data_IF_870059166444
#
_entry.id   IF_870059166444
#
_cell.length_a   1.000
_cell.length_b   1.000
_cell.length_c   1.000
_cell.angle_alpha   90.00
_cell.angle_beta   90.00
_cell.angle_gamma   90.00
#
_symmetry.space_group_name_H-M   'P 1'
#
loop_
_entity.id
_entity.type
_entity.pdbx_description
1 polymer ?
#
# COMPACT_ATOMS: atom_id res chain seq x y z
N UNK A 1 -13.44 4.70 21.50
CA UNK A 1 -12.80 3.95 20.88
C UNK A 1 -12.46 2.86 21.93
N UNK A 2 -12.73 1.42 21.95
CA UNK A 2 -11.90 0.85 23.16
C UNK A 2 -9.86 0.40 22.97
N UNK A 3 -9.52 -0.20 24.42
CA UNK A 3 -8.16 0.70 24.36
C UNK A 3 -7.66 -0.60 23.45
N UNK A 4 -7.86 -1.50 23.26
CA UNK A 4 -7.80 -2.48 21.93
C UNK A 4 -7.48 -2.20 20.52
N UNK A 5 -8.73 -1.24 19.82
CA UNK A 5 -8.62 -0.55 18.82
C UNK A 5 -7.72 0.30 18.63
N UNK A 6 -7.96 1.36 20.19
CA UNK A 6 -6.38 2.00 19.86
C UNK A 6 -5.58 1.62 19.77
N UNK A 7 -4.62 0.47 20.51
CA UNK A 7 -3.53 -0.34 20.50
C UNK A 7 -3.43 -0.63 18.62
N UNK A 8 -4.31 -1.69 18.48
CA UNK A 8 -3.71 -1.52 16.87
C UNK A 8 -3.83 -0.31 15.83
N UNK A 9 -4.65 0.92 16.46
CA UNK A 9 -4.44 2.31 15.23
C UNK A 9 -2.85 2.52 15.24
N UNK A 10 -2.52 2.92 16.68
CA UNK A 10 -0.74 3.04 17.24
C UNK A 10 -0.09 2.43 16.29
N UNK A 11 0.32 1.07 16.63
CA UNK A 11 0.91 -0.06 15.80
C UNK A 11 0.89 0.19 14.65
N UNK A 12 -0.57 0.11 13.93
CA UNK A 12 -0.27 0.94 12.52
C UNK A 12 0.24 1.75 11.99
N UNK A 13 0.00 3.26 12.78
CA UNK A 13 0.68 4.14 12.53
C UNK A 13 2.52 4.13 13.04
N UNK A 14 2.78 3.81 13.73
CA UNK A 14 3.93 2.99 14.32
C UNK A 14 5.19 2.10 12.79
N UNK A 15 4.07 1.27 12.41
CA UNK A 15 4.75 0.28 11.77
C UNK A 15 4.45 1.67 9.86
N UNK A 16 3.93 1.71 9.45
CA UNK A 16 3.82 2.93 8.74
C UNK A 16 4.87 4.31 8.34
N UNK A 17 5.20 4.53 9.29
CA UNK A 17 6.14 5.61 9.81
C UNK A 17 7.41 4.54 9.29
N UNK A 18 7.52 3.38 10.08
CA UNK A 18 9.00 2.74 9.92
C UNK A 18 9.18 2.16 8.18
N UNK A 19 8.18 1.59 7.73
CA UNK A 19 8.15 1.50 6.31
C UNK A 19 8.26 2.19 5.31
N UNK A 20 8.27 3.06 5.61
CA UNK A 20 8.26 4.55 4.46
C UNK A 20 10.00 5.05 4.63
N UNK A 21 10.15 4.84 6.29
CA UNK A 21 11.29 4.96 6.24
C UNK A 21 12.61 3.94 5.90
N UNK A 22 12.31 2.95 5.59
CA UNK A 22 12.63 1.65 5.15
C UNK A 22 12.76 1.43 3.79
N UNK A 23 11.46 2.09 3.36
CA UNK A 23 11.65 2.75 1.69
C UNK A 23 12.51 3.32 1.08
N UNK A 24 12.63 4.15 2.04
CA UNK A 24 14.18 5.32 1.32
C UNK A 24 15.49 4.83 1.95
N UNK A 25 15.89 4.41 2.80
CA UNK A 25 17.34 4.53 3.31
C UNK A 25 17.96 2.84 2.59
N UNK A 26 17.59 1.82 1.91
CA UNK A 26 18.53 1.06 1.34
C UNK A 26 18.14 1.23 -0.43
N UNK A 27 18.68 2.10 -1.20
CA UNK A 27 18.26 2.15 -2.54
C UNK A 27 16.64 2.01 -2.67
N UNK A 28 15.72 2.96 -2.77
CA UNK A 28 14.59 3.44 -3.08
C UNK A 28 14.69 2.61 -4.29
N UNK A 29 13.87 1.18 -4.30
CA UNK A 29 13.98 0.95 -5.99
C UNK A 29 12.39 0.03 -6.27
N UNK A 30 11.96 -0.16 -7.26
CA UNK A 30 10.54 -0.68 -7.47
C UNK A 30 10.80 -2.48 -7.05
N UNK A 31 11.89 -2.97 -6.77
CA UNK A 31 12.13 -4.30 -6.42
C UNK A 31 12.18 -4.48 -4.62
N UNK A 32 12.53 -3.56 -4.52
CA UNK A 32 12.03 -3.08 -2.95
C UNK A 32 10.50 -3.34 -2.40
N UNK A 33 9.75 -2.66 -3.06
CA UNK A 33 8.30 -2.54 -2.87
C UNK A 33 7.56 -3.64 -3.88
N UNK A 34 8.21 -4.52 -4.98
CA UNK A 34 7.97 -5.79 -5.27
C UNK A 34 8.06 -6.74 -4.42
N UNK A 35 9.16 -7.30 -3.54
CA UNK A 35 9.49 -8.43 -2.78
C UNK A 35 8.47 -8.29 -1.71
N UNK A 36 8.63 -7.24 -1.06
CA UNK A 36 7.63 -6.52 0.33
C UNK A 36 5.88 -7.35 0.01
N UNK A 37 5.66 -6.27 -1.45
CA UNK A 37 4.48 -6.90 -1.69
C UNK A 37 4.29 -7.82 -1.48
N UNK A 38 5.21 -8.73 -2.38
CA UNK A 38 5.39 -10.71 -2.56
C UNK A 38 4.81 -11.25 -1.20
N UNK A 39 5.75 -10.47 -0.22
CA UNK A 39 5.80 -11.47 0.84
C UNK A 39 4.39 -11.53 1.33
N UNK A 40 3.99 -10.07 1.47
CA UNK A 40 2.53 -9.67 1.92
C UNK A 40 1.47 -10.30 1.14
N UNK A 41 1.33 -10.37 -0.11
CA UNK A 41 0.58 -11.44 -0.70
C UNK A 41 0.33 -13.10 -0.11
N UNK A 42 1.79 -13.45 -0.29
CA UNK A 42 2.31 -14.72 0.61
C UNK A 42 1.20 -15.11 1.82
N UNK A 43 1.49 -14.01 2.77
CA UNK A 43 1.50 -13.93 4.16
C UNK A 43 -0.37 -14.00 3.66
N UNK A 44 -1.29 -13.45 3.08
CA UNK A 44 -2.14 -13.62 2.82
C UNK A 44 -3.06 -14.50 2.02
N UNK A 45 -1.99 -15.50 1.44
CA UNK A 45 -2.65 -16.50 0.88
C UNK A 45 -3.53 -17.15 1.14
N UNK A 46 -3.41 -17.70 2.54
CA UNK A 46 -4.20 -18.86 3.25
C UNK A 46 -5.51 -18.45 3.69
N UNK A 47 -5.66 -16.84 3.75
CA UNK A 47 -7.05 -16.20 3.67
C UNK A 47 -8.18 -16.55 2.60
N UNK A 48 -7.98 -17.42 1.31
CA UNK A 48 -9.46 -17.48 0.28
C UNK A 48 -9.61 -18.91 1.03
N UNK A 49 -8.76 -19.93 1.90
CA UNK A 49 -9.07 -20.97 2.30
C UNK A 49 -10.06 -20.87 2.95
N UNK A 50 -9.99 -20.38 4.38
CA UNK A 50 -10.43 -20.34 5.30
C UNK A 50 -12.21 -19.08 5.07
N UNK A 51 -12.15 -18.40 4.13
CA UNK A 51 -13.13 -17.49 3.46
C UNK A 51 -13.71 -18.14 2.07
N UNK A 52 -13.60 -19.49 1.95
CA UNK A 52 -14.04 -19.49 -0.03
C UNK A 52 -15.62 -19.62 -0.03
N UNK A 53 -16.16 -19.73 1.13
CA UNK A 53 -17.87 -19.60 0.52
C UNK A 53 -17.73 -17.91 0.48
N UNK A 54 -17.53 -16.99 1.33
CA UNK A 54 -17.57 -15.83 0.92
C UNK A 54 -16.82 -15.24 -0.11
N UNK A 55 -15.71 -15.54 -0.56
CA UNK A 55 -15.20 -15.29 -1.84
C UNK A 55 -16.14 -15.88 -3.39
N UNK A 56 -17.08 -16.95 -3.17
CA UNK A 56 -17.91 -17.63 -4.02
C UNK A 56 -18.81 -16.65 -4.56
N UNK A 57 -19.52 -16.17 -3.70
CA UNK A 57 -20.45 -14.83 -3.71
C UNK A 57 -20.50 -13.61 -3.87
N UNK A 58 -19.06 -13.46 -4.16
CA UNK A 58 -18.39 -11.92 -4.67
C UNK A 58 -19.12 -11.91 -6.09
N UNK A 59 -18.55 -10.82 -6.84
CA UNK A 59 -19.29 -10.78 -8.49
C UNK A 59 -18.01 -10.55 -9.47
N UNK A 60 -17.35 -11.75 -10.51
CA UNK A 60 -16.61 -11.53 -11.42
C UNK A 60 -15.81 -10.11 -11.24
N UNK A 61 -16.47 -8.64 -11.59
CA UNK A 61 -16.50 -7.91 -11.79
C UNK A 61 -15.42 -7.65 -10.47
N UNK A 62 -15.58 -7.83 -9.64
CA UNK A 62 -14.78 -7.22 -7.93
C UNK A 62 -13.31 -7.54 -8.44
N UNK A 63 -13.08 -9.38 -9.02
CA UNK A 63 -11.65 -9.42 -9.35
C UNK A 63 -10.89 -8.85 -10.84
N UNK A 64 -12.05 -8.11 -11.57
CA UNK A 64 -11.28 -7.45 -12.90
C UNK A 64 -11.04 -5.91 -11.72
N UNK A 65 -11.68 -5.38 -11.19
CA UNK A 65 -11.20 -3.98 -10.06
C UNK A 65 -9.96 -4.11 -9.29
N UNK A 66 -9.71 -5.36 -8.46
CA UNK A 66 -8.28 -6.11 -8.16
C UNK A 66 -7.62 -6.26 -8.85
N UNK A 67 -7.85 -6.49 -9.94
CA UNK A 67 -6.65 -6.71 -11.14
C UNK A 67 -5.99 -5.20 -11.16
N UNK A 68 -7.15 -4.20 -11.80
CA UNK A 68 -6.74 -3.03 -12.17
C UNK A 68 -6.41 -2.25 -10.72
N UNK A 69 -6.79 -2.50 -9.62
CA UNK A 69 -6.28 -1.85 -8.49
C UNK A 69 -4.74 -2.25 -8.30
N UNK A 70 -4.21 -3.43 -8.72
CA UNK A 70 -2.98 -3.62 -8.90
C UNK A 70 -2.25 -3.26 -9.56
N UNK A 71 -2.82 -3.02 -10.57
CA UNK A 71 -2.14 -2.47 -11.68
C UNK A 71 -1.35 -0.95 -11.34
N UNK A 72 -2.51 0.32 -10.85
CA UNK A 72 -2.09 1.72 -10.57
C UNK A 72 -1.54 1.48 -9.10
N UNK A 73 -1.49 0.31 -8.37
CA UNK A 73 -0.87 0.12 -7.19
C UNK A 73 0.83 0.24 -7.45
N UNK A 74 1.08 -0.98 -8.87
CA UNK A 74 2.34 -0.58 -9.25
C UNK A 74 2.92 0.47 -9.86
N UNK A 75 2.03 0.97 -10.55
CA UNK A 75 2.31 2.40 -10.97
C UNK A 75 2.92 3.29 -10.29
N UNK A 76 1.77 3.84 -8.83
CA UNK A 76 2.15 4.47 -7.42
C UNK A 76 3.95 3.99 -6.89
N UNK A 77 3.48 2.91 -6.59
CA UNK A 77 5.35 2.44 -5.79
C UNK A 77 6.43 2.39 -7.14
N UNK A 78 6.42 2.55 -8.26
CA UNK A 78 7.30 3.03 -9.23
C UNK A 78 7.63 4.24 -9.19
N UNK A 79 6.40 5.10 -9.09
CA UNK A 79 6.81 6.38 -8.86
C UNK A 79 7.19 6.96 -7.20
N UNK A 80 7.01 5.90 -6.55
CA UNK A 80 7.58 6.27 -5.51
C UNK A 80 8.80 6.57 -5.08
N UNK A 81 9.12 5.09 -5.88
CA UNK A 81 10.96 4.58 -5.58
C UNK A 81 11.57 5.66 -6.50
N UNK A 82 10.72 6.61 -7.93
CA UNK A 82 11.72 7.54 -8.14
C UNK A 82 11.28 8.78 -7.34
N UNK A 83 10.55 9.08 -6.64
CA UNK A 83 10.54 10.55 -6.09
C UNK A 83 11.47 10.22 -4.91
N UNK A 84 11.74 8.95 -3.91
CA UNK A 84 12.46 8.87 -2.78
C UNK A 84 13.49 9.00 -3.57
N UNK A 85 14.20 8.53 -4.53
CA UNK A 85 15.46 8.39 -5.19
C UNK A 85 15.79 10.07 -5.38
N UNK A 86 15.09 11.13 -5.34
CA UNK A 86 15.45 11.89 -6.33
C UNK A 86 15.36 13.49 -5.23
N UNK A 87 14.24 12.80 -4.24
CA UNK A 87 13.53 13.92 -3.45
C UNK A 87 13.93 13.61 -1.80
N UNK A 88 14.03 14.38 -0.85
CA UNK A 88 13.47 14.89 0.31
C UNK A 88 12.25 14.27 0.94
N UNK A 89 12.16 13.18 1.72
CA UNK A 89 10.95 12.73 2.23
C UNK A 89 10.10 14.00 2.66
N UNK A 90 10.90 14.65 3.64
CA UNK A 90 10.04 15.98 4.22
C UNK A 90 9.10 16.68 2.82
N UNK A 91 9.37 16.50 1.67
CA UNK A 91 9.12 17.12 0.87
C UNK A 91 8.48 15.86 -0.26
N UNK A 92 8.71 14.71 -0.80
CA UNK A 92 8.10 13.97 -1.23
C UNK A 92 6.83 13.44 -1.03
N UNK A 93 7.18 13.08 0.93
CA UNK A 93 5.73 12.11 1.35
C UNK A 93 4.59 13.47 1.48
N UNK A 94 4.62 14.30 1.97
CA UNK A 94 3.72 15.12 1.68
C UNK A 94 2.84 15.36 0.21
N UNK A 95 3.47 15.75 -0.86
CA UNK A 95 3.17 15.81 -2.16
C UNK A 95 2.62 14.53 -2.39
N UNK A 96 3.20 13.21 -2.56
CA UNK A 96 2.56 11.92 -2.73
C UNK A 96 1.20 11.68 -2.15
N UNK A 97 1.18 12.25 -1.14
CA UNK A 97 -0.22 11.98 0.23
C UNK A 97 -1.25 12.55 0.01
N UNK A 98 -1.06 13.88 -0.51
CA UNK A 98 -1.77 15.18 -0.70
C UNK A 98 -2.64 15.21 -2.11
N UNK A 99 -1.60 14.85 -3.17
CA UNK A 99 -2.00 14.53 -4.71
C UNK A 99 -3.53 14.09 -4.94
N UNK A 100 -3.27 12.79 -4.69
CA UNK A 100 -4.39 12.17 -4.79
C UNK A 100 -6.01 12.75 -4.49
N UNK A 101 -5.80 13.44 -3.32
CA UNK A 101 -7.20 14.09 -2.77
C UNK A 101 -7.15 15.61 -3.44
N UNK A 102 -6.57 16.49 -4.12
CA UNK A 102 -5.98 17.07 -4.82
C UNK A 102 -6.96 17.39 -5.95
N UNK A 103 -6.39 16.08 -6.64
CA UNK A 103 -7.15 15.90 -7.94
C UNK A 103 -8.45 15.27 -8.40
N UNK A 104 -9.13 14.25 -7.00
CA UNK A 104 -9.99 14.44 -6.90
C UNK A 104 -11.18 15.30 -6.73
N UNK A 105 -10.68 16.11 -5.94
CA UNK A 105 -11.47 17.61 -5.20
C UNK A 105 -11.82 18.24 -6.54
N UNK A 106 -10.61 18.66 -7.74
CA UNK A 106 -10.45 19.25 -8.82
C UNK A 106 -11.29 18.73 -10.38
N UNK A 107 -11.69 17.24 -9.99
CA UNK A 107 -12.38 16.67 -11.23
C UNK A 107 -14.04 16.82 -10.64
#
# INVERSE_FOLDING_TARGET
MTPFATALVITSALIHALWNLLGKRQNPSAGFFLIASFFAALMMLPLPIFYRTNLAILPPALWVLLTITGIFQTVYYVGLAGAYRRGDISLAYPFVRALPVVFVAAL
#
